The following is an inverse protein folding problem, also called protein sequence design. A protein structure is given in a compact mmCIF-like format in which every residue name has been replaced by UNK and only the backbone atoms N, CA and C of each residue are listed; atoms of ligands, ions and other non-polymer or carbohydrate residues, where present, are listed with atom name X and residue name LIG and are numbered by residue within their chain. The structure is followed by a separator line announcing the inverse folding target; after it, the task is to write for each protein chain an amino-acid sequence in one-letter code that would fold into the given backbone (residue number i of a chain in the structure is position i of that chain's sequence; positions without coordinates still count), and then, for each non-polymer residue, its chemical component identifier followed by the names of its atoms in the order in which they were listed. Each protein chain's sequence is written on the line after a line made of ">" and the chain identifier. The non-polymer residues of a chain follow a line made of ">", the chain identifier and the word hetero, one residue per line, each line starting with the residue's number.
data_IF_510666869087
#
_entry.id   IF_510666869087
#
_cell.length_a   1.000
_cell.length_b   1.000
_cell.length_c   1.000
_cell.angle_alpha   90.00
_cell.angle_beta   90.00
_cell.angle_gamma   90.00
#
_symmetry.space_group_name_H-M   'P 1'
#
loop_
_entity.id
_entity.type
_entity.pdbx_description
1 polymer ?
#
# COMPACT_ATOMS: atom_id res chain seq x y z
N UNK A 1 71.02 21.33 -5.56
CA UNK A 1 70.28 21.22 -4.24
C UNK A 1 68.89 20.78 -4.86
N UNK A 2 68.61 19.45 -5.08
CA UNK A 2 68.05 18.93 -5.58
C UNK A 2 67.20 18.17 -4.38
N UNK A 3 65.64 18.08 -4.16
CA UNK A 3 64.94 17.71 -3.53
C UNK A 3 64.02 16.39 -4.16
N UNK A 4 64.22 15.44 -3.13
CA UNK A 4 63.62 14.01 -3.31
C UNK A 4 62.04 14.30 -2.55
N UNK A 5 61.10 13.88 -3.14
CA UNK A 5 60.10 13.66 -2.79
C UNK A 5 59.67 12.01 -3.34
N UNK A 6 59.60 11.55 -2.29
CA UNK A 6 59.13 9.95 -1.63
C UNK A 6 57.41 9.95 -1.56
N UNK A 7 57.22 9.04 -2.91
CA UNK A 7 55.50 8.38 -2.77
C UNK A 7 55.57 7.34 -1.91
N UNK A 8 54.37 7.68 -0.60
CA UNK A 8 54.45 6.55 -0.36
C UNK A 8 53.22 5.72 -0.49
N UNK A 9 53.24 4.18 -0.88
CA UNK A 9 52.41 3.56 -1.75
C UNK A 9 51.35 3.14 -0.19
N UNK A 10 50.03 3.39 0.35
CA UNK A 10 49.47 3.01 1.06
C UNK A 10 48.50 1.91 0.18
N UNK A 11 48.60 0.74 0.53
CA UNK A 11 47.78 -0.20 0.47
C UNK A 11 46.81 -0.48 1.23
N UNK A 12 46.10 -0.04 1.60
CA UNK A 12 44.91 -0.52 2.69
C UNK A 12 43.85 -0.95 2.53
N UNK A 13 43.48 -2.47 2.71
CA UNK A 13 42.83 -3.46 3.34
C UNK A 13 41.18 -2.91 3.08
N UNK A 14 40.70 -3.15 1.96
CA UNK A 14 39.22 -3.34 1.69
C UNK A 14 39.00 -4.27 2.98
N UNK A 15 38.10 -3.72 4.15
CA UNK A 15 37.56 -4.57 4.91
C UNK A 15 35.95 -4.95 4.43
N UNK A 16 35.91 -6.00 4.24
CA UNK A 16 34.70 -6.84 3.93
C UNK A 16 33.64 -6.54 5.11
N UNK A 17 32.81 -5.71 5.03
CA UNK A 17 31.68 -5.28 6.33
C UNK A 17 30.50 -6.29 5.97
N UNK A 18 30.68 -7.75 6.22
CA UNK A 18 29.95 -8.89 6.16
C UNK A 18 28.50 -7.66 6.73
N UNK A 19 27.74 -7.85 5.98
CA UNK A 19 26.19 -7.84 6.25
C UNK A 19 26.19 -8.46 6.80
N UNK A 20 25.60 -8.14 8.45
CA UNK A 20 24.77 -8.98 9.23
C UNK A 20 23.45 -9.57 8.00
N UNK A 21 23.36 -10.74 7.97
CA UNK A 21 22.25 -11.29 7.66
C UNK A 21 21.32 -11.16 8.71
N UNK A 22 20.09 -10.49 8.02
CA UNK A 22 19.21 -9.93 9.35
C UNK A 22 18.23 -11.39 9.68
N UNK A 23 17.84 -11.61 10.89
CA UNK A 23 17.20 -13.21 11.51
C UNK A 23 16.57 -13.17 10.82
N UNK A 24 16.44 -14.88 10.43
CA UNK A 24 15.65 -15.44 9.77
C UNK A 24 14.23 -15.74 10.56
N UNK A 25 12.87 -14.96 10.12
CA UNK A 25 11.51 -15.40 10.46
C UNK A 25 11.46 -16.54 10.84
N UNK A 26 10.87 -17.27 12.37
CA UNK A 26 10.98 -18.28 12.07
C UNK A 26 9.01 -18.29 12.50
N UNK A 27 8.39 -19.27 11.31
CA UNK A 27 7.04 -19.18 11.62
C UNK A 27 6.69 -20.29 12.54
N UNK A 28 5.60 -20.34 13.77
CA UNK A 28 4.69 -20.90 14.30
C UNK A 28 4.29 -21.68 14.04
N UNK A 29 4.04 -23.41 14.43
CA UNK A 29 3.27 -24.12 13.91
C UNK A 29 1.90 -24.27 13.00
N UNK A 30 0.94 -22.85 13.31
CA UNK A 30 -0.03 -22.45 13.13
C UNK A 30 0.16 -22.07 12.15
N UNK A 31 1.16 -21.06 12.03
CA UNK A 31 1.52 -19.90 10.86
C UNK A 31 2.23 -20.67 9.34
N UNK A 32 2.56 -21.66 9.87
CA UNK A 32 3.08 -22.62 9.07
C UNK A 32 1.73 -23.60 8.28
N UNK A 33 0.92 -24.03 9.10
CA UNK A 33 0.10 -24.40 8.57
C UNK A 33 -0.79 -23.67 7.69
N UNK A 34 -0.76 -22.18 7.91
CA UNK A 34 -2.16 -21.41 7.13
C UNK A 34 -0.96 -20.95 5.95
N UNK A 35 0.45 -21.17 6.11
CA UNK A 35 1.52 -20.94 5.00
C UNK A 35 1.11 -22.05 4.07
N UNK A 36 1.14 -23.07 4.33
CA UNK A 36 0.99 -24.64 3.21
C UNK A 36 0.12 -24.96 2.93
N UNK A 37 -1.40 -24.46 3.52
CA UNK A 37 -2.78 -24.67 3.28
C UNK A 37 -3.35 -23.42 2.25
N UNK A 38 -4.13 -22.54 3.41
CA UNK A 38 -4.82 -21.68 1.82
C UNK A 38 -4.07 -20.49 1.24
N UNK A 39 -2.96 -20.20 1.68
CA UNK A 39 -1.44 -19.73 0.94
C UNK A 39 -1.46 -20.23 -0.31
N UNK A 40 -0.91 -21.81 -0.20
CA UNK A 40 -0.73 -22.22 -1.49
C UNK A 40 -2.11 -23.03 -2.37
N UNK A 41 -3.30 -23.12 -1.82
CA UNK A 41 -4.64 -22.82 -2.32
C UNK A 41 -5.05 -21.41 -3.23
N UNK A 42 -4.34 -20.14 -2.38
CA UNK A 42 -4.56 -19.09 -3.61
C UNK A 42 -3.61 -18.89 -4.20
N UNK A 43 -2.32 -18.91 -4.17
CA UNK A 43 -1.23 -19.13 -5.50
C UNK A 43 -1.81 -19.84 -6.10
N UNK A 44 -2.10 -20.78 -6.42
CA UNK A 44 -2.35 -21.70 -7.26
C UNK A 44 -3.26 -21.14 -8.60
N UNK A 45 -4.32 -20.53 -8.38
CA UNK A 45 -5.33 -19.97 -9.03
C UNK A 45 -4.37 -18.52 -9.57
N UNK A 46 -5.01 -18.47 -10.65
CA UNK A 46 -5.27 -17.76 -11.79
C UNK A 46 -5.93 -16.08 -11.40
N UNK A 47 -5.00 -15.46 -10.26
CA UNK A 47 -6.11 -14.78 -9.91
C UNK A 47 -5.46 -12.79 -10.58
N UNK A 48 -4.61 -12.97 -11.46
CA UNK A 48 -4.43 -11.63 -12.35
C UNK A 48 -5.83 -11.49 -13.30
N UNK A 49 -6.23 -12.45 -13.11
CA UNK A 49 -7.59 -12.03 -14.24
C UNK A 49 -8.77 -11.31 -14.08
N UNK A 50 -9.23 -11.46 -12.79
CA UNK A 50 -10.75 -10.98 -12.39
C UNK A 50 -9.96 -10.70 -10.65
N UNK A 51 -9.34 -11.17 -9.78
CA UNK A 51 -9.30 -11.07 -8.48
C UNK A 51 -7.99 -9.89 -8.36
N UNK A 52 -6.99 -9.30 -9.30
CA UNK A 52 -6.25 -8.82 -9.07
C UNK A 52 -5.56 -7.79 -8.22
N UNK A 53 -6.97 -6.70 -7.69
CA UNK A 53 -7.05 -6.38 -6.96
C UNK A 53 -7.15 -6.53 -5.69
N UNK A 54 -7.88 -7.84 -5.02
CA UNK A 54 -7.75 -8.48 -4.02
C UNK A 54 -6.72 -9.50 -3.73
N UNK A 55 -6.28 -10.13 -4.77
CA UNK A 55 -5.09 -10.77 -4.71
C UNK A 55 -4.03 -9.86 -4.10
N UNK A 56 -3.62 -8.56 -4.54
CA UNK A 56 -2.41 -7.86 -4.17
C UNK A 56 -2.20 -6.83 -2.90
N UNK A 57 -3.86 -7.51 -2.21
CA UNK A 57 -4.06 -7.01 -0.99
C UNK A 57 -3.76 -7.86 -0.05
N UNK A 58 -3.76 -9.22 -0.61
CA UNK A 58 -3.81 -10.32 0.31
C UNK A 58 -2.20 -11.33 -0.24
N UNK A 59 -1.82 -10.70 -0.67
CA UNK A 59 -0.52 -11.45 -1.09
C UNK A 59 0.79 -10.60 -0.50
N UNK A 60 0.55 -9.15 -0.68
CA UNK A 60 2.06 -8.60 -0.40
C UNK A 60 2.60 -9.14 0.97
N UNK A 61 2.15 -8.61 1.85
CA UNK A 61 2.68 -9.33 3.17
C UNK A 61 3.11 -10.90 3.16
N UNK A 62 2.27 -11.71 2.89
CA UNK A 62 3.35 -13.28 2.55
C UNK A 62 4.33 -12.55 1.92
N UNK A 63 4.22 -12.91 0.45
CA UNK A 63 5.08 -12.18 -0.40
C UNK A 63 6.46 -11.27 0.40
N UNK A 64 6.68 -10.86 1.09
CA UNK A 64 7.62 -10.04 2.26
C UNK A 64 8.29 -10.65 2.71
N UNK A 65 7.12 -11.89 3.63
CA UNK A 65 7.99 -12.73 4.42
C UNK A 65 8.39 -13.81 4.05
N UNK A 66 8.06 -13.95 2.87
CA UNK A 66 8.54 -15.50 1.48
C UNK A 66 10.19 -15.12 1.70
N UNK A 67 11.15 -13.71 1.63
CA UNK A 67 12.35 -13.47 1.78
C UNK A 67 12.70 -13.37 2.95
N UNK A 68 12.20 -14.13 3.99
CA UNK A 68 13.05 -13.47 5.78
C UNK A 68 12.68 -14.67 5.91
N UNK A 69 11.58 -15.79 5.56
CA UNK A 69 11.89 -17.57 6.13
C UNK A 69 12.67 -18.47 5.57
N UNK A 70 12.76 -19.48 5.80
CA UNK A 70 13.61 -20.48 5.04
C UNK A 70 13.48 -20.73 3.89
N UNK A 71 14.77 -20.71 3.30
CA UNK A 71 14.53 -21.12 1.58
C UNK A 71 13.68 -22.07 1.01
N UNK A 72 13.13 -21.25 0.07
CA UNK A 72 12.35 -22.46 -0.89
C UNK A 72 10.81 -21.70 -0.46
N UNK A 73 10.79 -21.20 0.72
CA UNK A 73 9.24 -20.23 1.18
C UNK A 73 8.38 -19.12 -0.40
N UNK A 74 9.84 -18.82 -0.81
CA UNK A 74 9.29 -17.92 -2.18
C UNK A 74 9.04 -18.36 -2.90
N UNK A 75 9.32 -20.14 -3.63
CA UNK A 75 9.19 -20.54 -5.04
C UNK A 75 7.91 -20.50 -5.23
N UNK A 76 6.39 -20.61 -4.43
CA UNK A 76 5.45 -20.69 -4.61
C UNK A 76 4.83 -19.41 -5.48
N UNK A 77 5.55 -18.33 -5.02
CA UNK A 77 5.66 -16.50 -5.33
C UNK A 77 6.41 -16.62 -6.80
N UNK A 78 7.16 -17.34 -6.57
CA UNK A 78 7.97 -17.56 -8.22
C UNK A 78 7.17 -18.58 -9.36
N UNK A 79 6.62 -19.23 -8.92
CA UNK A 79 5.47 -20.19 -9.83
C UNK A 79 4.28 -19.21 -10.43
N UNK A 80 3.84 -18.16 -9.35
CA UNK A 80 3.06 -17.46 -9.70
C UNK A 80 3.08 -16.58 -10.79
N UNK A 81 4.27 -15.97 -10.54
CA UNK A 81 5.00 -14.56 -11.10
C UNK A 81 5.36 -15.56 -12.65
N UNK A 82 5.66 -16.68 -12.49
CA UNK A 82 5.99 -17.26 -14.49
C UNK A 82 4.50 -17.20 -15.00
N UNK A 83 3.79 -18.03 -13.96
CA UNK A 83 2.11 -17.86 -14.55
C UNK A 83 1.26 -16.76 -14.90
N UNK A 84 1.60 -16.05 -14.41
CA UNK A 84 1.24 -14.55 -14.68
C UNK A 84 1.86 -13.56 -15.99
N UNK A 85 2.87 -13.75 -16.05
CA UNK A 85 3.67 -13.05 -17.16
C UNK A 85 3.05 -13.73 -18.18
N UNK A 86 3.53 -15.39 -18.08
CA UNK A 86 2.91 -16.28 -19.37
C UNK A 86 1.56 -15.78 -19.67
N UNK A 87 1.14 -15.38 -19.25
CA UNK A 87 -0.73 -15.11 -19.63
C UNK A 87 -0.73 -13.78 -19.11
N UNK A 88 0.46 -12.58 -19.94
CA UNK A 88 0.31 -11.15 -19.53
C UNK A 88 -0.63 -10.19 -20.54
N UNK A 89 -1.40 -11.11 -21.08
CA UNK A 89 -2.68 -10.49 -21.99
C UNK A 89 -3.87 -10.23 -21.12
N UNK A 90 -4.25 -11.31 -20.35
CA UNK A 90 -5.18 -11.72 -19.57
C UNK A 90 -5.12 -10.76 -18.75
N UNK A 91 -4.33 -10.21 -18.05
CA UNK A 91 -4.07 -9.08 -16.43
C UNK A 91 -5.28 -7.82 -16.85
N UNK A 92 -5.63 -7.51 -15.93
CA UNK A 92 -6.65 -6.41 -15.90
C UNK A 92 -6.61 -5.66 -16.43
N UNK A 93 -7.34 -5.01 -16.97
CA UNK A 93 -7.47 -4.11 -18.06
C UNK A 93 -6.18 -2.52 -17.88
N UNK A 94 -5.48 -2.58 -19.22
CA UNK A 94 -4.36 -1.59 -18.68
C UNK A 94 -5.00 -0.02 -18.64
N UNK A 95 -3.77 0.14 -17.73
CA UNK A 95 -4.15 1.51 -16.90
C UNK A 95 -5.12 1.84 -15.90
N UNK A 96 -5.85 0.60 -15.43
CA UNK A 96 -6.82 0.19 -14.86
C UNK A 96 -6.39 0.58 -13.21
N UNK A 97 -7.23 0.64 -12.15
CA UNK A 97 -6.55 0.63 -11.03
C UNK A 97 -6.02 -0.67 -10.40
N UNK A 98 -7.14 -1.64 -10.64
CA UNK A 98 -6.44 -3.25 -10.46
C UNK A 98 -5.78 -3.47 -11.08
N UNK A 99 -5.27 -3.16 -12.42
CA UNK A 99 -4.06 -3.80 -13.13
C UNK A 99 -2.48 -2.87 -12.17
N UNK A 100 -3.13 -1.68 -11.87
CA UNK A 100 -1.61 -1.19 -11.16
C UNK A 100 -1.35 -1.65 -9.78
N UNK A 101 -2.50 -2.44 -9.06
CA UNK A 101 -2.60 -3.10 -7.59
C UNK A 101 -1.31 -3.94 -7.74
N UNK A 102 -1.86 -4.69 -8.60
CA UNK A 102 -1.49 -6.04 -9.24
C UNK A 102 0.04 -5.51 -9.60
N UNK A 103 0.34 -5.05 -10.21
CA UNK A 103 1.69 -4.33 -10.91
C UNK A 103 2.38 -4.27 -10.17
N UNK A 104 2.22 -3.32 -8.54
CA UNK A 104 3.02 -3.16 -7.44
C UNK A 104 3.07 -3.99 -6.61
N UNK A 105 2.05 -5.27 -6.77
CA UNK A 105 2.94 -6.71 -6.14
C UNK A 105 4.15 -6.86 -6.59
N UNK A 106 4.14 -6.80 -8.11
CA UNK A 106 5.12 -7.56 -9.22
C UNK A 106 6.12 -6.43 -8.63
N UNK A 107 6.39 -5.26 -9.11
CA UNK A 107 7.34 -4.44 -8.22
C UNK A 107 8.00 -4.85 -7.14
N UNK A 108 7.19 -4.86 -5.97
CA UNK A 108 7.72 -5.57 -4.61
C UNK A 108 8.78 -6.82 -4.39
N UNK A 109 7.74 -7.30 -5.63
CA UNK A 109 8.63 -9.04 -5.71
C UNK A 109 9.74 -8.88 -6.31
N UNK A 110 9.78 -8.17 -7.19
CA UNK A 110 11.08 -7.76 -7.99
C UNK A 110 12.23 -7.02 -7.11
N UNK A 111 11.95 -6.36 -6.49
CA UNK A 111 12.67 -5.42 -5.38
C UNK A 111 13.01 -6.53 -4.39
N UNK A 112 12.35 -7.53 -3.97
CA UNK A 112 12.80 -9.09 -3.19
C UNK A 112 13.82 -9.37 -3.91
N UNK A 113 13.57 -10.16 -5.15
CA UNK A 113 14.25 -10.94 -6.03
C UNK A 113 15.63 -10.22 -6.53
N UNK A 114 15.96 -8.60 -6.70
CA UNK A 114 16.89 -7.90 -6.47
C UNK A 114 18.07 -7.90 -5.43
N UNK A 115 17.21 -7.56 -4.55
CA UNK A 115 17.96 -7.72 -2.90
C UNK A 115 18.31 -9.13 -2.19
N UNK A 116 17.85 -10.25 -2.86
CA UNK A 116 18.48 -11.54 -2.46
C UNK A 116 19.04 -12.22 -3.65
N UNK A 117 19.63 -11.15 -4.67
CA UNK A 117 20.42 -11.73 -5.49
C UNK A 117 19.90 -13.33 -6.38
N UNK A 118 18.82 -13.13 -6.80
CA UNK A 118 17.78 -14.62 -7.40
C UNK A 118 17.17 -13.51 -8.54
N UNK A 119 17.64 -12.33 -9.23
CA UNK A 119 17.03 -12.09 -10.70
C UNK A 119 17.45 -13.51 -11.98
N UNK A 120 16.30 -12.95 -12.25
CA UNK A 120 16.48 -14.15 -13.34
C UNK A 120 15.86 -13.18 -14.55
N UNK A 121 15.52 -13.75 -15.82
CA UNK A 121 15.00 -13.19 -17.25
C UNK A 121 13.48 -13.29 -17.36
N UNK A 122 12.82 -13.91 -16.52
CA UNK A 122 11.36 -13.72 -16.34
C UNK A 122 11.11 -12.59 -15.59
N UNK A 123 12.40 -12.19 -14.69
CA UNK A 123 12.04 -10.90 -13.37
C UNK A 123 12.46 -9.69 -14.65
N UNK A 124 13.37 -9.49 -16.01
CA UNK A 124 13.58 -8.98 -16.24
C UNK A 124 12.52 -8.79 -17.20
N UNK A 125 12.01 -9.08 -18.12
CA UNK A 125 10.63 -9.39 -18.83
C UNK A 125 9.65 -8.96 -17.85
N UNK A 126 9.56 -8.82 -16.70
CA UNK A 126 8.70 -8.18 -15.86
C UNK A 126 8.64 -6.73 -15.91
N UNK A 127 10.08 -6.99 -15.42
CA UNK A 127 10.57 -5.26 -15.41
C UNK A 127 10.34 -4.44 -16.32
N UNK A 128 10.56 -5.09 -17.29
CA UNK A 128 10.59 -4.07 -18.85
C UNK A 128 8.88 -3.81 -18.95
N UNK A 129 8.02 -4.94 -18.80
CA UNK A 129 6.88 -4.70 -19.49
C UNK A 129 6.16 -3.83 -18.42
N UNK A 130 6.87 -3.56 -16.95
CA UNK A 130 5.99 -2.31 -16.30
C UNK A 130 6.32 -0.94 -16.31
N UNK A 131 7.58 -1.04 -16.72
CA UNK A 131 8.69 0.08 -17.18
C UNK A 131 7.95 0.91 -18.46
N UNK A 132 7.41 -0.09 -19.56
CA UNK A 132 7.03 0.38 -21.03
C UNK A 132 5.40 0.63 -20.21
N UNK A 133 4.73 0.47 -19.59
CA UNK A 133 3.44 0.50 -18.82
C UNK A 133 3.39 2.05 -18.30
N UNK A 134 4.40 1.97 -17.69
CA UNK A 134 4.25 3.15 -16.73
C UNK A 134 4.80 4.36 -17.34
N UNK A 135 5.32 4.03 -18.56
CA UNK A 135 6.22 5.20 -19.64
C UNK A 135 4.50 5.72 -20.44
N UNK A 136 4.01 5.10 -21.16
CA UNK A 136 3.08 5.16 -21.54
C UNK A 136 1.89 5.72 -21.35
N UNK A 137 1.70 5.66 -19.81
CA UNK A 137 0.34 6.35 -18.72
C UNK A 137 1.24 7.22 -18.27
N UNK A 138 2.31 7.65 -18.19
CA UNK A 138 3.18 8.63 -17.84
C UNK A 138 3.07 10.38 -18.63
N UNK A 139 3.37 9.54 -20.07
CA UNK A 139 3.51 10.21 -21.00
C UNK A 139 2.87 10.81 -22.28
N UNK A 140 2.35 9.53 -22.85
CA UNK A 140 1.79 9.21 -24.26
C UNK A 140 0.32 8.82 -24.08
N UNK A 141 0.02 8.61 -22.99
CA UNK A 141 -1.69 7.77 -22.51
C UNK A 141 -2.70 8.50 -22.34
N UNK A 142 -3.66 9.00 -22.98
CA UNK A 142 -4.63 9.97 -22.28
C UNK A 142 -5.63 9.51 -21.10
N UNK A 143 -5.57 10.22 -20.22
CA UNK A 143 -6.29 10.07 -19.00
C UNK A 143 -7.70 10.87 -18.58
N UNK A 144 -8.70 9.94 -18.49
CA UNK A 144 -9.66 10.91 -18.28
C UNK A 144 -9.71 11.01 -16.80
N UNK A 145 -9.99 11.84 -16.63
CA UNK A 145 -10.33 12.69 -14.63
C UNK A 145 -11.61 12.14 -14.59
N UNK A 146 -12.08 12.34 -13.52
CA UNK A 146 -12.96 12.39 -12.26
C UNK A 146 -14.15 12.93 -13.02
N UNK A 147 -14.19 14.16 -13.39
CA UNK A 147 -14.79 15.13 -14.06
C UNK A 147 -15.47 15.20 -15.29
N UNK A 148 -14.79 14.23 -16.06
CA UNK A 148 -14.85 14.12 -17.08
C UNK A 148 -13.74 14.42 -18.42
N UNK A 149 -13.22 15.13 -17.77
CA UNK A 149 -12.23 16.35 -18.79
C UNK A 149 -11.12 15.35 -19.21
N UNK A 150 -10.54 15.20 -20.12
CA UNK A 150 -9.30 14.80 -20.37
C UNK A 150 -7.83 15.24 -20.50
N UNK A 151 -6.92 14.76 -20.31
CA UNK A 151 -5.74 14.97 -19.88
C UNK A 151 -4.92 14.27 -20.84
N UNK A 152 -3.76 14.83 -21.70
CA UNK A 152 -2.86 13.72 -23.08
C UNK A 152 -2.27 13.09 -21.75
N UNK A 153 -1.70 13.23 -20.80
CA UNK A 153 -1.59 11.90 -20.00
C UNK A 153 -0.87 12.15 -18.21
N UNK A 154 -0.83 11.24 -17.48
CA UNK A 154 -0.69 10.84 -16.02
C UNK A 154 0.44 12.56 -15.59
N UNK A 155 1.41 12.62 -16.13
CA UNK A 155 1.65 13.67 -15.71
C UNK A 155 1.28 15.17 -16.11
N UNK A 156 0.86 15.41 -17.35
CA UNK A 156 -0.25 16.56 -17.45
C UNK A 156 -1.37 16.88 -16.58
N UNK A 157 -1.67 15.70 -15.82
CA UNK A 157 -2.89 15.39 -14.92
C UNK A 157 -2.21 15.97 -13.80
N UNK A 158 -0.95 15.42 -13.01
CA UNK A 158 -0.69 15.62 -11.74
C UNK A 158 -0.48 16.81 -11.93
N UNK A 159 0.70 17.66 -12.36
CA UNK A 159 0.70 19.11 -12.81
C UNK A 159 -0.13 19.71 -12.95
N UNK A 160 -1.57 19.60 -13.42
CA UNK A 160 -2.26 20.26 -13.08
C UNK A 160 -2.94 20.15 -11.75
N UNK A 161 -2.95 19.27 -11.11
CA UNK A 161 -3.40 19.22 -9.24
C UNK A 161 -2.15 19.82 -8.93
N UNK A 162 -0.69 19.99 -9.31
CA UNK A 162 -0.30 20.41 -8.47
C UNK A 162 -0.26 22.03 -8.31
N UNK A 163 -0.51 22.82 -9.18
CA UNK A 163 -0.36 23.66 -10.27
C UNK A 163 -1.97 24.73 -9.57
N UNK A 164 -3.10 24.00 -9.97
CA UNK A 164 -4.69 24.85 -9.73
C UNK A 164 -4.22 24.90 -8.01
N UNK A 165 -4.78 25.91 -7.88
CA UNK A 165 -5.11 26.41 -6.61
C UNK A 165 -6.37 25.69 -6.14
N UNK A 166 -6.95 25.43 -4.57
CA UNK A 166 -8.02 25.07 -4.04
C UNK A 166 -9.34 25.80 -4.57
N UNK A 167 -8.84 27.46 -4.33
CA UNK A 167 -10.26 28.10 -4.70
C UNK A 167 -10.59 28.04 -6.55
N UNK A 168 -9.60 27.42 -7.45
CA UNK A 168 -10.31 27.23 -8.47
C UNK A 168 -10.71 25.81 -8.60
N UNK A 169 -10.84 24.84 -8.02
CA UNK A 169 -11.34 23.90 -7.98
C UNK A 169 -13.31 23.82 -7.56
N UNK A 170 -13.78 23.70 -8.37
CA UNK A 170 -15.62 23.49 -8.26
C UNK A 170 -15.51 22.52 -7.33
N UNK A 171 -14.63 21.34 -7.24
CA UNK A 171 -15.14 20.62 -6.02
C UNK A 171 -13.70 20.27 -5.14
N UNK A 172 -13.51 20.58 -4.00
CA UNK A 172 -11.96 19.91 -3.21
C UNK A 172 -11.49 18.75 -3.68
N UNK A 173 -12.30 17.59 -3.98
CA UNK A 173 -11.89 16.13 -4.25
C UNK A 173 -11.25 16.37 -5.97
N UNK A 174 -11.50 17.40 -6.12
CA UNK A 174 -10.81 16.92 -7.74
C UNK A 174 -9.42 17.91 -7.77
N UNK A 175 -8.85 18.11 -6.59
CA UNK A 175 -7.48 18.28 -7.01
C UNK A 175 -6.71 16.78 -5.91
N UNK A 176 -7.34 15.96 -5.62
CA UNK A 176 -6.55 14.81 -5.41
C UNK A 176 -5.68 14.10 -6.23
N UNK A 177 -4.97 13.01 -5.25
CA UNK A 177 -4.04 11.93 -6.00
C UNK A 177 -4.87 10.96 -5.29
N UNK A 178 -5.56 9.86 -6.27
CA UNK A 178 -6.39 8.94 -6.54
C UNK A 178 -5.20 7.76 -6.25
N UNK A 179 -5.59 6.45 -6.12
CA UNK A 179 -4.63 5.37 -5.87
C UNK A 179 -4.21 5.10 -7.21
N UNK A 180 -4.70 4.70 -7.98
CA UNK A 180 -3.49 4.64 -9.43
C UNK A 180 -2.38 5.29 -9.48
N UNK A 181 -2.86 6.88 -9.26
CA UNK A 181 -1.53 7.48 -9.33
C UNK A 181 -0.85 7.28 -8.20
N UNK A 182 -0.90 7.06 -7.16
CA UNK A 182 0.15 6.94 -6.15
C UNK A 182 0.54 4.95 -6.26
N UNK A 183 0.06 4.31 -6.74
CA UNK A 183 0.53 2.93 -7.36
C UNK A 183 1.45 3.56 -8.38
N UNK A 184 1.33 4.27 -9.26
CA UNK A 184 2.32 4.39 -11.02
C UNK A 184 3.35 5.09 -10.34
N UNK A 185 3.21 6.17 -9.00
CA UNK A 185 4.36 6.42 -8.63
C UNK A 185 5.55 5.63 -7.87
N UNK A 186 4.48 5.16 -6.68
CA UNK A 186 5.17 3.84 -6.06
C UNK A 186 6.01 2.73 -6.91
N UNK A 187 5.47 2.06 -7.63
CA UNK A 187 6.07 0.84 -8.97
C UNK A 187 7.02 1.71 -9.61
N UNK A 188 6.97 3.01 -9.67
CA UNK A 188 8.02 3.53 -10.57
C UNK A 188 9.33 3.66 -10.16
N UNK A 189 9.28 4.10 -8.27
CA UNK A 189 9.81 4.17 -7.70
C UNK A 189 11.03 2.61 -7.19
N UNK A 190 10.40 1.72 -7.61
CA UNK A 190 10.66 0.01 -7.37
C UNK A 190 12.04 0.04 -8.40
N UNK A 191 10.86 0.19 -9.27
CA UNK A 191 11.78 0.27 -11.38
C UNK A 191 12.84 1.13 -11.08
N UNK A 192 12.84 2.10 -11.11
CA UNK A 192 14.25 3.49 -10.99
C UNK A 192 15.05 2.61 -9.94
N UNK A 193 14.85 2.05 -8.94
CA UNK A 193 15.96 0.87 -8.32
C UNK A 193 16.73 -0.08 -8.66
N UNK A 194 16.10 -0.70 -9.48
CA UNK A 194 16.62 -1.46 -10.72
C UNK A 194 16.66 -1.48 -12.09
N UNK A 195 16.32 -0.34 -13.05
CA UNK A 195 16.43 0.12 -14.02
C UNK A 195 17.15 1.57 -14.31
N UNK A 196 18.23 2.05 -13.27
CA UNK A 196 18.77 3.60 -13.10
C UNK A 196 19.45 3.92 -14.36
N UNK A 197 20.24 2.73 -14.88
CA UNK A 197 20.99 3.41 -16.26
C UNK A 197 20.36 3.34 -17.53
N UNK A 198 19.01 3.49 -17.78
CA UNK A 198 18.42 2.89 -19.11
C UNK A 198 17.49 4.43 -19.36
N UNK A 199 16.52 4.43 -20.22
CA UNK A 199 15.90 5.03 -20.93
C UNK A 199 14.76 5.57 -19.31
N UNK A 200 14.16 4.32 -19.05
CA UNK A 200 12.95 4.83 -17.76
C UNK A 200 13.66 4.94 -16.73
N UNK A 201 14.58 4.87 -15.89
CA UNK A 201 16.14 5.41 -15.19
C UNK A 201 15.83 7.32 -15.76
N UNK A 202 15.99 7.26 -17.01
CA UNK A 202 16.40 9.06 -17.19
C UNK A 202 14.49 9.21 -16.54
N UNK A 203 13.43 8.58 -17.51
CA UNK A 203 12.13 9.58 -17.42
C UNK A 203 12.64 9.86 -15.73
N UNK A 204 12.55 8.70 -15.01
CA UNK A 204 11.90 8.34 -13.29
C UNK A 204 13.06 9.92 -12.88
N UNK A 205 14.23 10.23 -13.16
CA UNK A 205 14.78 11.06 -12.64
C UNK A 205 13.85 12.31 -13.47
N UNK A 206 13.89 12.69 -14.24
CA UNK A 206 13.42 13.85 -15.00
C UNK A 206 12.24 14.15 -14.57
N UNK A 207 11.04 13.46 -14.22
CA UNK A 207 9.86 13.42 -14.56
C UNK A 207 9.28 12.94 -13.16
N UNK A 208 9.08 11.74 -13.02
CA UNK A 208 8.21 11.21 -11.95
C UNK A 208 8.62 11.68 -10.36
N UNK A 209 10.18 11.58 -10.47
CA UNK A 209 10.88 11.45 -9.00
C UNK A 209 10.30 13.18 -8.68
N UNK A 210 10.47 14.38 -9.20
CA UNK A 210 10.30 15.69 -9.01
C UNK A 210 8.74 15.21 -8.80
N UNK A 211 7.96 15.01 -9.58
CA UNK A 211 6.54 15.29 -9.17
C UNK A 211 5.91 14.60 -7.80
N UNK A 212 6.71 13.20 -7.61
CA UNK A 212 6.20 12.67 -6.78
C UNK A 212 7.23 13.32 -5.19
N UNK A 213 8.05 13.64 -4.91
CA UNK A 213 8.33 14.97 -4.17
C UNK A 213 7.96 16.12 -3.84
N UNK A 214 7.13 16.73 -5.02
CA UNK A 214 6.39 17.82 -4.72
C UNK A 214 4.42 17.38 -3.95
N UNK A 215 4.12 16.01 -4.65
CA UNK A 215 3.17 15.84 -4.12
C UNK A 215 2.95 14.91 -2.94
N UNK A 216 4.34 14.70 -2.51
CA UNK A 216 4.30 14.41 -0.93
C UNK A 216 4.58 15.49 -0.31
N UNK A 217 4.88 16.33 -0.44
CA UNK A 217 4.47 17.85 0.29
C UNK A 217 3.78 18.06 0.67
N UNK A 218 2.67 18.39 -0.59
CA UNK A 218 1.47 18.99 -0.65
C UNK A 218 0.55 17.91 -0.15
N UNK A 219 0.58 16.58 -0.32
CA UNK A 219 -0.54 16.07 0.00
C UNK A 219 -0.33 15.09 1.51
N UNK A 220 0.83 15.23 1.62
CA UNK A 220 1.29 13.99 3.14
C UNK A 220 1.58 15.16 4.36
N UNK A 221 1.04 16.46 4.57
CA UNK A 221 2.03 17.32 5.38
C UNK A 221 1.90 16.94 6.62
N UNK A 222 3.26 16.67 7.38
CA UNK A 222 3.52 16.26 8.84
C UNK A 222 2.65 17.61 9.89
N UNK A 223 2.15 16.98 10.64
CA UNK A 223 1.01 17.55 11.60
C UNK A 223 1.91 18.05 12.80
N UNK A 224 1.41 19.03 13.59
CA UNK A 224 2.06 19.29 14.78
C UNK A 224 2.27 18.67 16.19
N UNK A 225 1.41 17.45 16.10
CA UNK A 225 1.94 16.11 16.85
C UNK A 225 2.49 14.78 16.14
N UNK A 226 2.90 15.66 15.18
CA UNK A 226 4.00 14.55 14.54
C UNK A 226 3.32 13.53 13.54
N UNK A 227 2.24 13.18 13.50
CA UNK A 227 1.56 12.35 12.78
C UNK A 227 1.36 12.88 11.08
N UNK A 228 0.70 12.08 9.92
CA UNK A 228 0.94 12.45 8.61
C UNK A 228 -0.51 12.81 8.50
N UNK A 229 -0.81 13.08 7.66
CA UNK A 229 -2.69 12.94 7.30
C UNK A 229 -3.07 13.56 5.81
N UNK A 230 -3.43 13.04 5.30
CA UNK A 230 -4.05 13.30 3.50
C UNK A 230 -4.56 14.32 3.54
N UNK A 231 -4.31 15.91 3.66
CA UNK A 231 -5.28 16.86 3.07
C UNK A 231 -6.12 16.48 4.00
N UNK A 232 -6.84 16.78 5.26
CA UNK A 232 -7.80 17.24 5.85
C UNK A 232 -9.05 17.95 4.93
N UNK A 233 -10.06 17.49 4.85
CA UNK A 233 -11.50 18.09 4.63
C UNK A 233 -11.72 18.39 2.89
N UNK A 234 -10.55 17.76 2.78
CA UNK A 234 -10.45 17.76 0.47
C UNK A 234 -11.81 16.63 0.08
N UNK A 235 -12.42 15.68 1.46
CA UNK A 235 -13.09 14.41 0.60
C UNK A 235 -14.42 15.00 1.08
N UNK A 236 -14.88 16.69 1.58
CA UNK A 236 -15.71 16.82 2.63
C UNK A 236 -16.94 16.98 1.59
N UNK A 237 -16.62 17.25 0.30
CA UNK A 237 -17.71 17.21 -0.72
C UNK A 237 -17.68 15.76 -1.78
N UNK A 238 -16.95 15.17 -1.34
CA UNK A 238 -17.05 13.93 -1.93
C UNK A 238 -18.24 13.29 -1.95
N UNK A 239 -18.90 12.33 -3.33
CA UNK A 239 -20.34 11.77 -2.51
C UNK A 239 -20.10 10.82 -1.20
N UNK A 240 -19.27 9.85 -1.22
CA UNK A 240 -18.98 8.48 -0.51
C UNK A 240 -18.77 9.07 1.35
N UNK A 241 -18.53 10.48 0.99
CA UNK A 241 -18.34 11.47 2.45
C UNK A 241 -19.34 12.03 2.68
N UNK A 242 -20.26 11.89 1.98
CA UNK A 242 -21.44 12.79 2.38
C UNK A 242 -21.87 12.54 3.46
N UNK A 243 -22.28 11.38 4.48
CA UNK A 243 -22.47 11.39 5.65
C UNK A 243 -21.61 11.31 6.34
N UNK A 244 -20.42 11.58 6.18
CA UNK A 244 -19.35 11.50 7.53
C UNK A 244 -19.20 12.31 8.76
N UNK A 245 -20.45 13.85 8.67
CA UNK A 245 -20.80 14.33 10.01
C UNK A 245 -21.72 13.41 10.83
N UNK A 246 -22.16 12.12 10.38
CA UNK A 246 -23.23 11.07 11.18
C UNK A 246 -22.24 10.49 12.46
N UNK A 247 -22.17 10.57 13.72
CA UNK A 247 -21.90 9.47 14.47
C UNK A 247 -22.04 8.04 14.79
N UNK A 248 -23.37 7.87 14.32
CA UNK A 248 -23.89 6.42 13.63
C UNK A 248 -24.92 6.53 12.26
N UNK A 249 -25.29 5.69 12.02
CA UNK A 249 -26.29 5.09 10.83
C UNK A 249 -27.33 6.49 10.93
N UNK A 250 -27.38 7.07 9.87
CA UNK A 250 -27.76 8.30 9.34
C UNK A 250 -30.05 7.51 9.49
N UNK A 251 -30.82 8.05 10.18
CA UNK A 251 -32.33 7.67 9.57
C UNK A 251 -32.67 7.65 8.66
N UNK A 252 -33.63 6.77 7.87
CA UNK A 252 -34.47 6.70 6.55
C UNK A 252 -34.95 8.33 6.38
N UNK A 253 -34.46 9.02 5.49
CA UNK A 253 -35.00 10.23 4.66
C UNK A 253 -33.85 11.82 5.50
N UNK A 254 -32.90 10.92 6.45
CA UNK A 254 -31.91 12.17 7.12
C UNK A 254 -31.03 12.39 5.56
N UNK A 255 -30.67 14.03 5.53
CA UNK A 255 -29.89 14.62 4.59
C UNK A 255 -28.49 14.22 4.75
N UNK A 256 -27.74 14.19 3.55
CA UNK A 256 -26.39 14.58 3.35
C UNK A 256 -25.82 15.54 4.72
N UNK A 257 -24.70 14.65 5.40
CA UNK A 257 -24.25 15.59 6.60
C UNK A 257 -22.63 15.99 6.70
N UNK A 258 -22.04 16.56 6.01
CA UNK A 258 -20.66 16.29 5.77
C UNK A 258 -19.54 16.40 6.71
N UNK A 259 -18.85 16.29 6.94
CA UNK A 259 -17.84 16.17 8.29
C UNK A 259 -16.81 17.40 7.37
N UNK A 260 -16.54 18.87 7.77
CA UNK A 260 -15.79 19.79 6.60
C UNK A 260 -14.05 19.15 7.05
N UNK A 261 -13.90 18.62 7.91
CA UNK A 261 -12.69 18.26 8.08
C UNK A 261 -11.82 16.89 8.10
N UNK A 262 -12.96 15.92 6.82
CA UNK A 262 -12.76 14.81 7.21
C UNK A 262 -11.29 14.33 6.31
N UNK A 263 -10.71 13.35 6.57
CA UNK A 263 -9.55 13.16 5.90
C UNK A 263 -10.15 11.77 5.01
N UNK A 264 -9.06 11.14 4.21
CA UNK A 264 -9.28 10.21 3.79
C UNK A 264 -9.48 8.74 4.84
N UNK A 265 -10.09 7.81 4.53
CA UNK A 265 -10.46 6.72 5.21
C UNK A 265 -9.13 5.86 5.76
N UNK A 266 -9.64 4.66 6.87
CA UNK A 266 -8.03 3.97 7.11
C UNK A 266 -7.92 2.86 6.22
N UNK A 267 -8.99 2.54 5.56
CA UNK A 267 -8.53 1.60 4.43
C UNK A 267 -7.73 1.67 3.13
N UNK A 268 -7.75 2.63 2.44
CA UNK A 268 -7.37 3.93 1.68
C UNK A 268 -5.78 4.06 2.37
N UNK A 269 -5.89 4.79 3.71
CA UNK A 269 -5.02 4.98 4.00
C UNK A 269 -3.47 3.78 4.43
N UNK A 270 -4.16 1.98 4.50
CA UNK A 270 -2.99 1.44 4.47
C UNK A 270 -2.20 1.29 3.49
N UNK A 271 -2.83 2.12 2.28
CA UNK A 271 -1.61 1.66 1.25
C UNK A 271 -0.65 2.18 1.47
N UNK A 272 -0.51 3.60 2.62
CA UNK A 272 0.88 4.47 2.49
C UNK A 272 2.17 3.67 3.52
N UNK A 273 1.69 2.42 4.01
CA UNK A 273 2.28 1.36 4.78
C UNK A 273 3.43 0.86 3.60
N UNK A 274 2.66 0.61 2.88
CA UNK A 274 3.78 0.00 1.81
C UNK A 274 4.24 1.02 0.90
N UNK A 275 4.00 1.94 0.41
CA UNK A 275 4.61 3.03 -0.85
C UNK A 275 5.37 3.65 0.09
N UNK A 276 5.38 4.16 1.32
CA UNK A 276 6.57 4.77 1.87
C UNK A 276 7.68 3.78 1.84
N UNK A 277 7.50 2.53 1.80
CA UNK A 277 8.92 2.11 1.31
C UNK A 277 9.43 2.22 0.05
N UNK A 278 8.93 1.98 -0.84
CA UNK A 278 9.41 2.49 -2.65
C UNK A 278 9.53 3.51 -2.68
N UNK A 279 9.28 4.92 -1.95
CA UNK A 279 9.57 6.28 -2.21
C UNK A 279 10.94 6.09 -1.74
N UNK A 280 11.31 5.45 -0.96
CA UNK A 280 13.32 5.76 -0.63
C UNK A 280 14.11 5.69 -1.82
N UNK A 281 14.08 4.88 -3.22
CA UNK A 281 14.03 5.98 -4.41
C UNK A 281 14.40 7.28 -4.14
N UNK A 282 13.62 7.69 -4.24
CA UNK A 282 13.71 9.53 -3.89
C UNK A 282 15.21 10.06 -3.45
N UNK A 283 15.68 8.91 -2.50
CA UNK A 283 16.63 9.66 -1.68
C UNK A 283 18.02 9.46 -3.07
N UNK A 284 18.03 8.49 -3.30
CA UNK A 284 19.20 8.47 -4.72
C UNK A 284 18.82 9.53 -5.84
N UNK A 285 17.97 10.29 -6.48
CA UNK A 285 17.84 11.51 -6.99
C UNK A 285 17.78 12.76 -6.37
N UNK A 286 17.92 13.23 -5.10
CA UNK A 286 17.49 13.91 -4.07
C UNK A 286 18.20 13.74 -2.45
N UNK A 287 19.08 13.42 -2.30
CA UNK A 287 19.78 13.19 -1.23
C UNK A 287 19.41 13.69 -0.01
N UNK A 288 18.79 14.84 -0.18
CA UNK A 288 18.19 16.05 0.85
C UNK A 288 17.06 15.53 1.16
N UNK A 289 16.27 14.55 0.65
CA UNK A 289 15.05 14.35 0.67
C UNK A 289 15.00 13.18 1.75
N UNK A 290 16.19 12.43 1.76
CA UNK A 290 16.25 11.31 3.53
C UNK A 290 15.84 11.44 4.53
N UNK A 291 15.70 12.70 5.40
CA UNK A 291 15.21 13.40 6.42
C UNK A 291 14.18 13.70 6.37
N UNK A 292 13.31 14.02 5.63
CA UNK A 292 11.86 14.33 5.00
C UNK A 292 10.88 12.91 5.42
N UNK A 293 11.37 11.79 4.24
CA UNK A 293 11.17 10.81 4.13
C UNK A 293 11.18 9.95 5.25
N UNK A 294 12.43 9.56 6.39
CA UNK A 294 12.09 9.07 7.67
C UNK A 294 11.04 9.53 8.11
N UNK A 295 10.66 11.00 8.74
CA UNK A 295 10.00 11.65 9.14
C UNK A 295 8.19 11.34 8.80
N UNK A 296 7.92 11.36 7.69
CA UNK A 296 6.72 10.99 6.29
C UNK A 296 6.26 9.48 7.61
N UNK A 297 7.81 8.20 6.88
CA UNK A 297 7.15 7.00 7.84
C UNK A 297 6.90 7.04 8.77
N UNK A 298 7.51 7.71 10.12
CA UNK A 298 7.45 7.65 11.39
C UNK A 298 6.23 8.11 11.39
N UNK A 299 5.70 9.43 10.64
CA UNK A 299 4.50 10.12 11.22
C UNK A 299 3.20 9.51 10.36
N UNK A 300 2.88 8.65 9.50
CA UNK A 300 2.70 7.54 9.12
C UNK A 300 2.18 6.54 9.98
N UNK A 301 3.47 6.14 10.67
CA UNK A 301 3.19 5.07 11.84
C UNK A 301 2.61 5.38 13.14
N UNK A 302 3.06 7.16 13.47
CA UNK A 302 2.16 7.19 14.58
C UNK A 302 0.72 7.52 14.25
N UNK A 303 0.26 7.75 12.72
CA UNK A 303 -0.99 7.84 12.60
C UNK A 303 -1.86 6.67 12.40
N UNK A 304 -1.24 5.71 12.23
CA UNK A 304 -1.72 4.37 13.16
C UNK A 304 -1.62 4.18 14.12
N UNK A 305 -1.20 3.85 15.07
CA UNK A 305 -0.86 4.10 16.77
C UNK A 305 -1.75 4.64 17.26
N UNK A 306 -1.74 6.23 16.97
CA UNK A 306 -2.10 6.78 17.95
C UNK A 306 -3.98 7.42 17.37
N UNK A 307 -3.82 7.20 15.99
CA UNK A 307 -5.22 7.90 15.70
C UNK A 307 -6.21 6.95 14.92
N UNK A 308 -5.64 5.82 14.11
CA UNK A 308 -6.63 4.70 13.57
C UNK A 308 -6.68 3.61 14.63
N UNK A 309 -5.81 3.33 15.26
CA UNK A 309 -6.11 1.72 16.21
C UNK A 309 -6.75 2.31 17.36
N UNK A 310 -7.81 1.47 17.96
CA UNK A 310 -8.73 1.73 18.64
C UNK A 310 -8.43 0.35 19.77
N UNK A 311 -7.97 0.81 21.24
CA UNK A 311 -8.01 -0.24 21.64
C UNK A 311 -9.21 -1.06 22.45
N UNK A 312 -8.57 -2.17 22.93
CA UNK A 312 -9.97 -2.36 23.73
C UNK A 312 -10.50 -1.93 24.69
N UNK A 313 -11.14 -1.38 24.62
CA UNK A 313 -11.55 -0.49 26.20
C UNK A 313 -12.93 -1.36 26.79
N UNK A 314 -13.97 -1.21 26.34
CA UNK A 314 -15.17 -1.79 26.22
C UNK A 314 -16.13 -3.53 25.61
N UNK A 315 -14.72 -3.73 24.60
CA UNK A 315 -14.77 -4.57 23.74
C UNK A 315 -13.72 -5.43 23.87
N UNK A 316 -14.51 -6.72 23.15
CA UNK A 316 -13.21 -8.03 23.69
C UNK A 316 -12.57 -8.10 23.00
N UNK A 317 -12.65 -7.05 21.38
CA UNK A 317 -11.85 -7.32 20.36
C UNK A 317 -11.06 -5.99 19.66
N UNK A 318 -10.01 -6.09 19.09
CA UNK A 318 -9.34 -4.83 18.53
C UNK A 318 -10.61 -3.59 17.73
N UNK A 319 -10.47 -3.00 17.68
CA UNK A 319 -11.19 -1.88 16.71
C UNK A 319 -10.21 -0.83 15.87
N UNK A 320 -10.67 -0.25 14.77
CA UNK A 320 -9.83 0.64 13.96
C UNK A 320 -10.88 2.23 13.31
N UNK A 321 -10.49 2.97 14.06
CA UNK A 321 -11.28 4.55 13.51
C UNK A 321 -11.55 4.06 11.98
N UNK A 322 -12.49 4.59 11.40
CA UNK A 322 -12.61 4.61 9.81
C UNK A 322 -11.63 5.59 8.97
N UNK A 323 -11.69 6.70 9.51
CA UNK A 323 -10.86 7.79 9.38
C UNK A 323 -9.42 7.59 9.68
N UNK A 324 -7.96 8.22 8.81
CA UNK A 324 -7.40 8.83 9.12
C UNK A 324 -6.75 9.44 10.40
N UNK A 325 -7.61 10.39 10.23
CA UNK A 325 -7.64 11.49 11.79
C UNK A 325 -7.72 10.84 13.06
N UNK A 326 -8.43 9.94 12.86
CA UNK A 326 -8.98 9.17 14.06
C UNK A 326 -10.46 9.34 14.37
N UNK A 327 -11.09 10.28 13.55
CA UNK A 327 -12.75 10.16 13.64
C UNK A 327 -13.28 9.09 12.94
N UNK A 328 -14.23 8.37 13.80
CA UNK A 328 -15.20 6.88 13.39
C UNK A 328 -16.45 7.44 13.46
N UNK A 329 -16.54 8.16 12.37
CA UNK A 329 -18.40 8.65 11.76
C UNK A 329 -18.39 6.99 10.48
N UNK A 330 -20.07 8.19 10.12
CA UNK A 330 -20.77 6.50 8.83
C UNK A 330 -19.44 7.03 7.47
N UNK A 331 -19.51 5.92 7.01
CA UNK A 331 -18.78 6.14 5.33
C UNK A 331 -19.47 5.32 4.66
N UNK A 332 -19.64 5.97 3.07
CA UNK A 332 -20.09 5.37 2.08
C UNK A 332 -21.75 4.88 2.28
N UNK A 333 -22.42 5.78 2.92
CA UNK A 333 -24.04 5.90 3.30
C UNK A 333 -24.37 5.91 1.44
N UNK A 334 -25.35 4.73 1.61
CA UNK A 334 -26.11 4.77 0.12
C UNK A 334 -25.31 4.42 -1.09
N UNK A 335 -24.23 3.69 -0.81
CA UNK A 335 -23.08 3.02 -1.72
C UNK A 335 -23.39 2.51 -2.71
N UNK A 336 -23.61 2.70 -4.11
CA UNK A 336 -23.91 1.33 -5.03
C UNK A 336 -23.77 0.26 -5.01
N UNK A 337 -22.59 -0.62 -3.89
CA UNK A 337 -22.31 -1.74 -3.47
C UNK A 337 -22.75 -2.41 -2.08
N UNK A 338 -22.82 -1.05 -1.11
CA UNK A 338 -23.69 -1.26 -0.26
C UNK A 338 -24.75 -1.38 -0.03
N UNK A 339 -25.87 -0.74 -0.75
CA UNK A 339 -27.23 -0.57 -0.81
C UNK A 339 -27.62 0.39 -0.18
N UNK A 340 -29.32 0.97 -0.60
CA UNK A 340 -30.24 1.65 0.10
C UNK A 340 -29.61 2.00 1.37
N UNK A 341 -29.98 2.81 2.48
CA UNK A 341 -30.28 3.11 3.89
C UNK A 341 -28.82 1.75 4.39
N UNK A 342 -27.45 1.86 3.80
CA UNK A 342 -26.56 0.93 4.19
C UNK A 342 -25.27 1.40 4.01
N UNK A 343 -24.07 1.46 5.10
CA UNK A 343 -22.65 1.75 4.57
C UNK A 343 -21.77 1.71 6.00
N UNK A 344 -20.61 1.85 6.01
CA UNK A 344 -19.83 1.63 6.92
C UNK A 344 -20.41 2.57 8.45
N UNK A 345 -20.64 2.08 9.11
CA UNK A 345 -20.59 2.51 10.50
C UNK A 345 -19.49 2.52 11.35
N UNK A 346 -18.98 2.97 12.53
CA UNK A 346 -18.57 3.21 13.64
C UNK A 346 -17.38 2.03 13.67
N UNK A 347 -16.43 2.26 13.27
CA UNK A 347 -15.34 0.49 13.61
C UNK A 347 -15.45 0.02 12.50
N UNK A 348 -17.00 0.09 11.30
CA UNK A 348 -16.80 -1.33 10.56
C UNK A 348 -15.70 -1.39 9.23
N UNK A 349 -14.54 -0.39 9.38
CA UNK A 349 -13.85 -0.49 8.71
C UNK A 349 -12.96 -1.39 9.28
N UNK A 350 -12.75 -1.85 10.32
CA UNK A 350 -11.66 -2.31 11.56
C UNK A 350 -11.32 -3.79 11.12
N UNK A 351 -11.95 -4.11 10.09
CA UNK A 351 -11.51 -5.47 9.32
C UNK A 351 -10.14 -5.03 8.17
N UNK A 352 -10.44 -3.73 7.45
CA UNK A 352 -9.33 -3.67 6.52
C UNK A 352 -7.40 -3.62 7.21
N UNK A 353 -7.52 -3.24 8.30
CA UNK A 353 -5.90 -3.57 8.64
C UNK A 353 -5.86 -4.80 8.97
N UNK A 354 -6.12 -5.98 8.80
CA UNK A 354 -5.73 -7.33 8.89
C UNK A 354 -5.01 -7.42 7.68
N UNK A 355 -4.91 -7.06 6.45
CA UNK A 355 -4.55 -7.18 5.40
C UNK A 355 -3.14 -7.12 5.67
N UNK A 356 -2.56 -6.16 6.46
CA UNK A 356 -1.12 -6.38 7.47
C UNK A 356 -0.16 -4.75 6.77
N UNK A 357 -0.80 -4.14 5.90
CA UNK A 357 0.17 -3.30 4.84
C UNK A 357 0.62 -2.08 5.81
N UNK A 358 0.11 -1.54 7.06
CA UNK A 358 0.77 -1.27 8.39
C UNK A 358 1.88 -1.44 8.82
N UNK A 359 1.85 -2.85 8.60
CA UNK A 359 3.31 -4.02 9.78
C UNK A 359 4.24 -3.61 8.24
N UNK A 360 3.76 -3.01 7.40
CA UNK A 360 5.73 -2.78 6.28
C UNK A 360 6.18 -1.26 6.78
N UNK A 361 5.33 -0.70 7.46
CA UNK A 361 6.26 0.13 8.51
C UNK A 361 7.29 -0.09 9.47
N UNK A 362 7.45 -1.41 9.78
CA UNK A 362 8.44 -1.88 10.69
C UNK A 362 8.75 -1.36 11.86
N UNK A 363 7.51 -0.76 12.64
CA UNK A 363 7.81 -0.76 14.16
C UNK A 363 7.71 -1.08 15.02
N UNK A 364 8.14 -1.53 16.06
CA UNK A 364 8.11 -2.50 17.49
C UNK A 364 6.15 -2.04 17.96
N UNK A 365 5.88 -1.01 17.61
CA UNK A 365 4.33 -0.32 18.09
C UNK A 365 3.16 -1.17 17.53
N UNK A 366 3.58 -1.20 16.40
CA UNK A 366 2.63 -1.80 15.26
C UNK A 366 2.65 -3.32 15.68
N UNK A 367 4.24 -4.09 15.48
CA UNK A 367 4.27 -4.96 15.62
C UNK A 367 3.27 -5.58 16.81
N UNK A 368 3.36 -4.88 17.93
CA UNK A 368 2.80 -5.26 19.32
C UNK A 368 1.13 -4.99 19.10
N UNK A 369 1.17 -4.09 17.94
CA UNK A 369 -0.61 -4.00 17.90
C UNK A 369 -1.10 -5.34 16.97
N UNK A 370 -0.29 -5.96 15.85
CA UNK A 370 -0.13 -7.34 15.19
C UNK A 370 -0.72 -8.15 16.33
N UNK A 371 0.26 -8.13 17.45
CA UNK A 371 -0.03 -9.36 18.03
C UNK A 371 -0.98 -9.76 18.68
N UNK A 372 -1.82 -8.25 19.07
CA UNK A 372 -3.12 -8.45 19.67
C UNK A 372 -4.09 -8.76 19.18
N UNK A 373 -3.98 -8.29 17.81
CA UNK A 373 -5.13 -8.85 16.61
C UNK A 373 -4.85 -10.53 16.38
N UNK A 374 -3.43 -11.12 16.11
CA UNK A 374 -3.13 -12.24 16.06
C UNK A 374 -3.81 -13.25 17.18
N UNK A 375 -3.81 -12.85 18.28
CA UNK A 375 -3.84 -13.69 19.49
C UNK A 375 -5.87 -13.23 19.76
N UNK A 376 -6.59 -12.62 18.48
CA UNK A 376 -8.20 -12.58 18.61
C UNK A 376 -8.43 -13.96 17.60
N UNK A 377 -7.45 -14.33 16.84
CA UNK A 377 -7.79 -15.69 16.17
C UNK A 377 -8.13 -16.85 16.72
N UNK A 378 -8.90 -17.45 16.73
CA UNK A 378 -10.36 -17.23 15.68
C UNK A 378 -11.24 -16.31 16.12
N UNK A 379 -11.61 -15.55 15.27
CA UNK A 379 -12.26 -14.27 15.41
C UNK A 379 -13.91 -14.76 15.72
N UNK A 380 -14.15 -13.86 16.93
CA UNK A 380 -15.91 -13.93 17.46
C UNK A 380 -16.58 -13.48 17.15
N UNK A 381 -17.92 -14.27 16.66
CA UNK A 381 -18.99 -13.86 15.64
C UNK A 381 -19.21 -12.22 15.69
N UNK A 382 -19.05 -11.49 17.04
CA UNK A 382 -19.13 -9.85 17.26
C UNK A 382 -18.08 -9.41 16.67
N UNK A 383 -16.81 -9.60 16.73
CA UNK A 383 -15.52 -8.92 16.26
C UNK A 383 -15.96 -8.94 14.31
N UNK A 384 -16.40 -10.49 13.70
CA UNK A 384 -16.62 -10.98 12.50
C UNK A 384 -17.65 -9.79 11.72
N UNK A 385 -19.00 -9.44 12.48
CA UNK A 385 -19.81 -8.87 11.85
C UNK A 385 -19.41 -7.14 12.09
N UNK A 386 -18.13 -6.69 12.99
CA UNK A 386 -18.50 -5.52 12.62
C UNK A 386 -16.86 -5.33 11.69
N UNK A 387 -16.04 -6.57 11.45
CA UNK A 387 -15.18 -6.59 10.78
C UNK A 387 -15.45 -6.28 9.38
N UNK A 388 -16.42 -7.39 8.63
CA UNK A 388 -17.22 -7.55 7.74
C UNK A 388 -17.80 -6.21 6.91
N UNK A 389 -18.32 -4.95 8.21
CA UNK A 389 -18.93 -3.87 7.78
C UNK A 389 -20.05 -4.49 6.58
N UNK A 390 -20.52 -3.68 6.16
CA UNK A 390 -21.75 -3.54 4.65
C UNK A 390 -21.17 -4.43 3.91
N UNK A 391 -21.68 -5.64 3.88
CA UNK A 391 -20.99 -6.87 2.57
C UNK A 391 -21.40 -6.42 1.95
N UNK A 392 -20.31 -6.56 0.66
CA UNK A 392 -21.10 -5.90 -0.44
C UNK A 392 -21.01 -6.77 -1.92
N UNK A 393 -22.14 -6.39 -2.95
CA UNK A 393 -22.46 -7.16 -3.46
C UNK A 393 -21.55 -7.86 -4.80
N UNK A 394 -20.13 -7.13 -4.77
CA UNK A 394 -19.41 -7.41 -5.35
C UNK A 394 -18.54 -8.97 -5.34
N UNK A 395 -18.56 -9.99 -6.16
CA UNK A 395 -18.20 -11.04 -6.37
C UNK A 395 -16.16 -11.08 -6.22
N UNK A 396 -15.79 -11.95 -5.46
CA UNK A 396 -14.69 -12.07 -5.26
C UNK A 396 -14.44 -13.85 -4.93
N UNK A 397 -13.42 -13.85 -4.97
CA UNK A 397 -12.55 -15.26 -5.10
C UNK A 397 -13.09 -15.57 -3.57
N UNK A 398 -13.60 -17.16 -3.07
CA UNK A 398 -13.57 -17.72 -1.80
C UNK A 398 -13.00 -17.44 -0.99
N UNK A 399 -11.62 -17.64 -0.96
CA UNK A 399 -10.22 -17.26 -0.06
C UNK A 399 -10.36 -15.92 0.17
N UNK A 400 -10.76 -14.77 -0.20
CA UNK A 400 -10.75 -13.08 -0.42
C UNK A 400 -11.92 -12.48 0.33
N UNK A 401 -12.79 -12.83 -0.50
CA UNK A 401 -14.66 -12.60 0.55
C UNK A 401 -14.27 -12.69 1.47
N UNK A 402 -15.10 -11.68 2.28
CA UNK A 402 -15.31 -11.73 3.53
C UNK A 402 -16.81 -12.05 3.88
N UNK A 403 -16.71 -13.03 5.48
CA UNK A 403 -15.85 -13.16 6.37
C UNK A 403 -15.23 -14.68 5.52
N UNK A 404 -14.98 -15.37 4.47
CA UNK A 404 -14.43 -16.17 4.39
C UNK A 404 -13.37 -15.94 4.60
N UNK A 405 -12.18 -14.76 4.12
CA UNK A 405 -10.98 -14.85 4.12
C UNK A 405 -9.95 -14.95 5.33
N UNK A 406 -11.03 -14.23 6.57
CA UNK A 406 -11.02 -14.58 7.94
C UNK A 406 -11.02 -16.06 8.34
N UNK A 407 -11.91 -16.41 8.15
CA UNK A 407 -11.99 -18.17 8.55
C UNK A 407 -11.22 -18.96 8.01
N UNK A 408 -11.28 -18.73 6.87
CA UNK A 408 -10.25 -19.50 5.83
C UNK A 408 -8.77 -19.13 6.02
N UNK A 409 -8.17 -18.40 7.03
CA UNK A 409 -6.90 -18.35 7.46
C UNK A 409 -6.16 -17.42 6.91
N UNK A 410 -6.08 -16.53 5.43
CA UNK A 410 -5.38 -15.84 4.88
C UNK A 410 -5.13 -14.47 5.73
N UNK A 411 -6.25 -13.87 5.96
CA UNK A 411 -5.94 -12.37 6.67
C UNK A 411 -5.76 -13.14 8.41
N UNK A 412 -5.82 -14.31 8.99
CA UNK A 412 -5.10 -14.50 9.98
C UNK A 412 -3.28 -14.76 9.70
N UNK A 413 -2.87 -15.62 8.56
CA UNK A 413 -1.82 -15.64 7.95
C UNK A 413 -0.93 -14.10 7.93
N UNK A 414 -1.88 -13.45 7.18
CA UNK A 414 -1.20 -11.81 7.29
C UNK A 414 -0.89 -11.17 8.76
N UNK A 415 -1.71 -11.57 9.52
CA UNK A 415 -1.97 -10.75 10.72
C UNK A 415 -1.01 -11.15 11.59
N UNK A 416 -0.68 -12.79 11.89
CA UNK A 416 0.43 -13.49 12.37
C UNK A 416 2.51 -13.21 11.63
N UNK A 417 2.15 -13.23 10.76
CA UNK A 417 3.35 -12.89 9.61
C UNK A 417 4.11 -11.37 10.50
N UNK A 418 2.99 -10.22 10.58
CA UNK A 418 3.38 -9.18 10.96
C UNK A 418 3.46 -8.81 12.68
N UNK A 419 2.92 -9.58 13.47
CA UNK A 419 3.34 -10.19 14.70
C UNK A 419 4.44 -10.69 15.07
N UNK A 420 4.76 -11.43 14.35
CA UNK A 420 5.88 -12.48 14.16
C UNK A 420 7.16 -11.62 13.83
N UNK A 421 7.05 -10.21 13.44
CA UNK A 421 8.18 -9.30 13.00
C UNK A 421 8.69 -10.03 11.62
N UNK A 422 7.89 -10.71 10.70
CA UNK A 422 8.57 -11.18 9.21
C UNK A 422 8.83 -10.25 7.93
N UNK A 423 8.55 -8.73 8.99
CA UNK A 423 8.62 -7.89 7.70
C UNK A 423 9.50 -6.82 7.58
N UNK A 424 10.65 -6.68 9.43
CA UNK A 424 11.23 -5.80 9.59
C UNK A 424 12.34 -5.93 8.63
N UNK A 425 13.26 -5.19 7.89
CA UNK A 425 14.47 -5.35 7.39
C UNK A 425 15.29 -4.84 8.06
#
# INVERSE_FOLDING_TARGET
>A
MRRLSLFLICLGLSSGAGVATAAECRLDTLTQQLWRGPLQELLADDLWVNDAYDAAHALLVPLHAAYRTPPGDEQPFEAFMARALAHSDQLATPGSLNRWQFLYLVTQYLSLRDASGQWTETDQRWADLIATEAQELWEERPVKWYNGQTFGNMRDLLRWKLETPAERLDKRYHGIVWDLEWYVMAASSDLYALHRDNSFGELYRMSIAPTLRDVLTRYLPVQPDGTVLYRPGVWSDYPDFAYAGYAQAPAPGDPPKPNPNVTLDSSHASRFGAWAGSWAALTEVFPQERSRLATLRSGLARTFTRRIYSPPASTSFVRFHNYMDGSNTVYRWNYATAGQGNGYRPYELSGTPYLGWWGLLGTPEITRIYRKMAAGFPLRDDALRTYVGPNTTRQRHPLLGWPAAFNGGIVELNTRLVAGGCLER
#
